data_IF_836507330627
#
_entry.id   IF_836507330627
#
_cell.length_a   1.000
_cell.length_b   1.000
_cell.length_c   1.000
_cell.angle_alpha   90.00
_cell.angle_beta   90.00
_cell.angle_gamma   90.00
#
_symmetry.space_group_name_H-M   'P 1'
#
loop_
_entity.id
_entity.type
_entity.pdbx_description
1 polymer ?
#
# COMPACT_ATOMS: atom_id res chain seq x y z
N UNK A 1 2.88 19.67 13.56
CA UNK A 1 2.25 19.92 12.57
C UNK A 1 1.72 18.77 12.14
N UNK A 2 0.35 18.21 12.40
CA UNK A 2 -0.12 17.07 12.44
C UNK A 2 -0.29 17.03 10.78
N UNK A 3 0.40 15.75 10.56
CA UNK A 3 0.04 15.78 8.57
C UNK A 3 -1.12 15.83 7.80
N UNK A 4 -1.65 16.39 6.90
CA UNK A 4 -3.35 16.03 7.07
C UNK A 4 -3.36 14.69 5.98
N UNK A 5 -4.54 13.70 6.49
CA UNK A 5 -4.80 12.95 5.40
C UNK A 5 -4.21 12.73 4.18
N UNK A 6 -4.49 13.62 3.52
CA UNK A 6 -4.11 14.01 2.01
C UNK A 6 -2.78 13.73 1.83
N UNK A 7 -2.43 14.87 2.37
CA UNK A 7 -0.50 14.40 2.35
C UNK A 7 0.11 12.91 2.50
N UNK A 8 -0.65 12.08 3.90
CA UNK A 8 -0.44 10.83 3.99
C UNK A 8 -0.84 10.27 2.64
N UNK A 9 -2.38 10.53 2.75
CA UNK A 9 -2.21 9.48 0.56
C UNK A 9 -1.30 9.72 -0.38
N UNK A 10 -0.93 10.97 -0.57
CA UNK A 10 -0.28 11.52 -1.44
C UNK A 10 1.20 10.44 -1.46
N UNK A 11 1.53 10.59 -0.59
CA UNK A 11 2.78 9.87 -0.22
C UNK A 11 2.67 8.38 -0.17
N UNK A 12 1.64 7.70 0.33
CA UNK A 12 1.34 6.22 0.49
C UNK A 12 1.56 6.00 -0.72
N UNK A 13 0.38 6.84 -2.01
CA UNK A 13 -0.01 6.49 -3.31
C UNK A 13 2.09 6.51 -3.83
N UNK A 14 2.34 7.64 -3.78
CA UNK A 14 3.81 7.50 -4.45
C UNK A 14 4.72 6.42 -3.90
N UNK A 15 4.90 6.08 -2.79
CA UNK A 15 5.57 4.70 -2.74
C UNK A 15 4.84 3.37 -3.05
N UNK A 16 3.41 3.41 -3.44
CA UNK A 16 2.81 2.32 -3.96
C UNK A 16 3.29 2.01 -5.33
N UNK A 17 3.40 3.43 -6.35
CA UNK A 17 3.67 3.32 -7.71
C UNK A 17 5.16 2.97 -8.10
N UNK A 18 5.84 3.39 -6.61
CA UNK A 18 7.53 2.69 -6.20
C UNK A 18 7.24 1.47 -6.59
N UNK A 19 6.57 0.52 -6.35
CA UNK A 19 6.56 -0.91 -6.29
C UNK A 19 6.61 -1.13 -4.51
N UNK A 20 6.09 -0.57 -4.06
CA UNK A 20 6.25 -0.46 -2.11
C UNK A 20 4.54 -1.33 -1.91
N UNK A 21 4.77 -2.68 -1.32
CA UNK A 21 3.11 -3.48 -0.95
C UNK A 21 2.06 -2.15 0.29
N UNK A 22 1.11 -3.12 0.27
CA UNK A 22 0.31 -2.40 1.32
C UNK A 22 0.55 -2.38 2.66
N UNK A 23 1.51 -3.67 2.51
CA UNK A 23 1.79 -4.06 3.96
C UNK A 23 3.14 -3.15 4.54
N UNK A 24 4.07 -3.06 3.46
CA UNK A 24 5.41 -2.03 4.17
C UNK A 24 4.80 -1.20 4.04
N UNK A 25 3.79 -0.24 3.35
CA UNK A 25 3.29 1.19 3.58
C UNK A 25 2.62 1.29 4.67
N UNK A 26 1.57 0.42 5.25
CA UNK A 26 1.33 0.17 6.51
C UNK A 26 2.23 0.05 7.75
N UNK A 27 3.11 -0.71 7.52
CA UNK A 27 4.34 -0.94 8.43
C UNK A 27 5.06 0.69 9.01
N UNK A 28 5.73 1.06 7.63
CA UNK A 28 6.13 2.30 8.01
C UNK A 28 5.57 3.86 8.28
N UNK A 29 4.25 3.57 7.75
CA UNK A 29 3.20 4.71 8.29
C UNK A 29 2.49 4.51 9.89
N UNK A 30 2.71 3.02 10.59
CA UNK A 30 2.21 2.36 11.74
C UNK A 30 0.56 2.20 11.69
N UNK A 31 0.01 2.68 10.52
CA UNK A 31 -1.11 2.94 10.11
C UNK A 31 -1.84 0.72 9.63
N UNK A 32 -3.19 0.82 9.90
CA UNK A 32 -3.43 -0.57 9.50
C UNK A 32 -3.91 -0.58 8.22
N UNK A 33 -3.67 -1.77 7.71
CA UNK A 33 -3.65 -2.54 6.38
C UNK A 33 -5.52 -1.88 5.53
N UNK A 34 -6.29 -2.17 6.53
CA UNK A 34 -7.77 -1.68 6.21
C UNK A 34 -7.26 0.38 6.29
N UNK A 35 -6.66 0.71 6.57
CA UNK A 35 -6.57 2.18 6.28
C UNK A 35 -5.95 2.70 5.32
N UNK A 36 -5.20 1.82 5.14
CA UNK A 36 -3.98 2.11 3.65
C UNK A 36 -4.65 1.84 2.64
N UNK A 37 -5.54 0.51 2.29
CA UNK A 37 -6.31 0.18 1.69
C UNK A 37 -7.47 1.24 1.09
N UNK A 38 -8.12 1.49 1.98
CA UNK A 38 -9.24 2.43 2.07
C UNK A 38 -8.37 4.32 1.56
N UNK A 39 -7.15 4.66 2.30
CA UNK A 39 -6.38 5.68 1.81
C UNK A 39 -6.06 5.53 0.44
N UNK A 40 -5.51 4.13 -0.67
CA UNK A 40 -5.75 4.19 -1.69
C UNK A 40 -6.81 4.00 -2.63
N UNK A 41 -7.43 3.45 -1.97
CA UNK A 41 -8.98 3.72 -2.61
C UNK A 41 -9.29 4.92 -3.04
N UNK A 42 -9.39 5.92 -2.07
CA UNK A 42 -10.03 7.10 -2.15
C UNK A 42 -9.35 7.92 -2.50
N UNK A 43 -7.72 8.05 -2.72
CA UNK A 43 -6.88 8.61 -3.62
C UNK A 43 -6.88 8.03 -4.77
N UNK A 44 -7.32 7.19 -5.80
CA UNK A 44 -8.24 6.34 -7.10
C UNK A 44 -6.89 5.80 -7.46
N UNK A 45 -6.06 5.45 -6.82
CA UNK A 45 -4.76 4.31 -6.81
C UNK A 45 -5.20 3.28 -7.43
N UNK A 46 -5.26 2.34 -8.67
CA UNK A 46 -5.18 1.24 -8.98
C UNK A 46 -4.68 0.64 -8.57
N UNK A 47 -5.50 -0.11 -7.04
CA UNK A 47 -4.43 -1.26 -6.53
C UNK A 47 -4.12 -2.55 -7.53
N UNK A 48 -3.14 -2.40 -8.02
CA UNK A 48 -2.51 -3.70 -8.11
C UNK A 48 -2.96 -5.17 -7.50
N UNK A 49 -3.99 -5.69 -8.04
CA UNK A 49 -4.50 -6.92 -7.88
C UNK A 49 -3.82 -8.15 -6.60
N UNK A 50 -3.93 -8.65 -6.18
CA UNK A 50 -3.40 -9.77 -5.43
C UNK A 50 -2.89 -10.90 -6.27
N UNK A 51 -2.97 -10.46 -7.96
CA UNK A 51 -2.30 -11.31 -8.79
C UNK A 51 -1.21 -10.74 -9.61
N UNK A 52 -0.26 -9.93 -8.93
CA UNK A 52 0.88 -9.95 -10.12
C UNK A 52 2.20 -11.56 -9.42
N UNK A 53 2.63 -11.52 -10.22
CA UNK A 53 3.35 -13.18 -10.39
C UNK A 53 4.45 -13.43 -9.42
N UNK A 54 4.06 -12.68 -8.04
CA UNK A 54 5.07 -13.25 -7.20
C UNK A 54 4.15 -14.35 -6.57
N UNK A 55 3.79 -15.61 -7.22
CA UNK A 55 3.62 -16.71 -6.89
C UNK A 55 5.06 -17.24 -7.01
N UNK A 56 5.85 -15.96 -5.67
CA UNK A 56 7.12 -17.08 -5.68
C UNK A 56 6.86 -18.63 -4.76
N UNK A 57 7.31 -19.48 -5.40
CA UNK A 57 6.82 -20.73 -5.23
C UNK A 57 6.58 -21.08 -3.62
N UNK A 58 5.72 -21.79 -3.76
CA UNK A 58 5.29 -22.86 -2.69
C UNK A 58 6.60 -23.92 -2.27
N UNK A 59 7.30 -23.19 -1.85
CA UNK A 59 9.00 -24.05 -1.18
C UNK A 59 7.89 -25.27 -0.31
N UNK A 60 7.73 -26.28 -1.14
CA UNK A 60 7.67 -27.64 -0.82
C UNK A 60 8.61 -27.86 -2.40
N UNK A 61 9.34 -29.12 -1.89
CA UNK A 61 9.92 -29.63 -1.05
C UNK A 61 11.13 -29.21 -0.04
#
# INVERSE_FOLDING_TARGET
MAKTRDEEQVELKSAYEKGASIRVLAAQSGRSYGYIHRALVESGVTLRGRGGPNRRGRKAP
#
